data_IF_702435016974
#
_entry.id   IF_702435016974
#
_cell.length_a   1.000
_cell.length_b   1.000
_cell.length_c   1.000
_cell.angle_alpha   90.00
_cell.angle_beta   90.00
_cell.angle_gamma   90.00
#
_symmetry.space_group_name_H-M   'P 1'
#
loop_
_entity.id
_entity.type
_entity.pdbx_description
1 polymer ?
#
# COMPACT_ATOMS: atom_id res chain seq x y z
N UNK A 1 10.01 -7.29 -7.29
CA UNK A 1 8.99 -6.59 -7.44
C UNK A 1 7.86 -7.10 -6.46
N UNK A 2 7.42 -6.03 -5.19
CA UNK A 2 6.32 -6.75 -4.58
C UNK A 2 4.74 -6.05 -5.16
N UNK A 3 4.04 -6.37 -5.23
CA UNK A 3 2.29 -6.19 -5.14
C UNK A 3 1.58 -6.67 -4.60
N UNK A 4 0.91 -5.92 -3.43
CA UNK A 4 -0.23 -6.62 -2.66
C UNK A 4 -1.25 -5.59 -2.61
N UNK A 5 -2.35 -6.57 -2.82
CA UNK A 5 -4.23 -5.72 -3.08
C UNK A 5 -4.30 -6.09 -1.54
N UNK A 6 -5.06 -4.82 -1.03
CA UNK A 6 -6.07 -4.77 0.24
C UNK A 6 -7.06 -4.31 0.05
N UNK A 7 -7.66 -5.52 0.48
CA UNK A 7 -9.67 -4.91 0.21
C UNK A 7 -10.08 -3.68 1.67
N UNK A 8 -10.33 -2.63 1.27
CA UNK A 8 -10.31 -2.04 2.44
C UNK A 8 -11.96 -1.22 2.97
N UNK A 9 -12.27 -0.86 3.46
CA UNK A 9 -13.81 -0.05 3.75
C UNK A 9 -14.62 -0.78 3.89
N UNK A 10 -15.98 -0.11 4.05
CA UNK A 10 -17.33 -1.33 3.99
C UNK A 10 -17.49 -2.02 2.41
N UNK A 11 -16.90 -0.41 1.80
CA UNK A 11 -17.59 -1.02 0.27
C UNK A 11 -16.13 -1.60 -0.32
N UNK A 12 -15.35 -2.69 0.20
CA UNK A 12 -13.72 -3.48 -0.46
C UNK A 12 -13.66 -2.91 -1.63
N UNK A 13 -12.78 -1.23 -1.42
CA UNK A 13 -12.16 -0.57 -1.99
C UNK A 13 -10.80 -1.29 -2.65
N UNK A 14 -10.73 -1.64 -3.61
CA UNK A 14 -9.70 -2.34 -3.64
C UNK A 14 -7.94 -1.60 -3.82
N UNK A 15 -7.94 -1.13 -2.67
CA UNK A 15 -5.95 -0.58 -1.94
C UNK A 15 -5.02 -1.15 -3.14
N UNK A 16 -4.05 -0.78 -3.41
CA UNK A 16 -2.79 -1.52 -3.94
C UNK A 16 -1.49 -0.85 -3.15
N UNK A 17 -0.28 -1.89 -2.70
CA UNK A 17 0.83 -1.07 -2.51
C UNK A 17 1.47 -2.20 -3.46
N UNK A 18 2.65 -1.53 -4.22
CA UNK A 18 3.29 -1.16 -4.90
C UNK A 18 4.84 -1.08 -4.89
N UNK A 19 5.95 -2.31 -3.89
CA UNK A 19 7.19 -1.52 -3.73
C UNK A 19 8.15 -2.23 -4.42
N UNK A 20 9.48 -1.50 -4.22
CA UNK A 20 10.84 -2.29 -5.33
C UNK A 20 11.28 -2.82 -3.55
N UNK A 21 11.89 -4.02 -4.18
CA UNK A 21 12.62 -4.71 -3.02
C UNK A 21 13.59 -4.10 -2.92
N UNK A 22 14.63 -3.84 -3.83
CA UNK A 22 15.76 -3.16 -3.81
C UNK A 22 16.32 -1.56 -2.83
N UNK A 23 15.39 -0.97 -3.87
CA UNK A 23 15.19 0.43 -3.13
C UNK A 23 14.40 0.66 -1.95
N UNK A 24 13.71 -0.29 -1.34
CA UNK A 24 12.64 -0.28 -0.54
C UNK A 24 11.42 0.83 -0.69
N UNK A 25 11.48 1.79 -2.13
CA UNK A 25 10.56 2.34 -2.32
C UNK A 25 9.59 1.89 -2.58
N UNK A 26 8.02 2.32 -2.24
CA UNK A 26 6.80 1.88 -2.40
C UNK A 26 5.84 3.13 -2.80
N UNK A 27 4.92 2.75 -3.33
CA UNK A 27 3.86 3.72 -3.52
C UNK A 27 2.24 2.72 -3.07
N UNK A 28 1.68 3.58 -2.74
CA UNK A 28 0.23 3.10 -2.34
C UNK A 28 -0.98 3.93 -3.39
N UNK A 29 -2.00 3.03 -4.19
CA UNK A 29 -2.85 3.58 -5.25
C UNK A 29 -4.22 3.17 -4.28
N UNK A 30 -5.21 3.82 -4.43
CA UNK A 30 -6.41 4.29 -3.81
C UNK A 30 -7.12 3.64 -2.51
N UNK A 31 -5.93 4.43 -1.56
CA UNK A 31 -6.04 3.83 -0.14
C UNK A 31 -7.53 4.65 0.64
N UNK A 32 -8.46 3.89 0.12
CA UNK A 32 -9.70 4.28 0.68
C UNK A 32 -10.33 4.06 1.85
N UNK A 33 -9.95 3.32 2.57
CA UNK A 33 -9.91 3.64 4.20
C UNK A 33 -8.41 2.52 4.67
N UNK A 34 -8.83 2.01 5.85
CA UNK A 34 -7.64 1.32 7.02
C UNK A 34 -6.51 1.32 7.20
N UNK A 35 -5.91 3.19 7.33
CA UNK A 35 -5.07 3.45 7.28
C UNK A 35 -3.68 2.78 7.86
N UNK A 36 -4.20 2.04 9.42
CA UNK A 36 -3.38 1.01 9.86
C UNK A 36 -2.76 0.04 9.71
N UNK A 37 -4.01 -0.68 8.68
CA UNK A 37 -3.21 -2.24 7.89
C UNK A 37 -2.90 -2.11 6.67
N UNK A 38 -2.50 -0.33 5.64
CA UNK A 38 -1.69 -0.07 4.89
C UNK A 38 -0.38 0.20 6.03
N UNK A 39 -0.10 1.05 6.67
CA UNK A 39 0.93 1.37 7.00
C UNK A 39 1.20 -0.39 7.66
N UNK A 40 1.04 -0.87 8.34
CA UNK A 40 1.61 -2.59 8.58
C UNK A 40 2.40 -3.19 7.92
N UNK A 41 1.29 -2.92 6.26
CA UNK A 41 2.29 -3.60 5.39
C UNK A 41 3.41 -3.34 4.28
N UNK A 42 3.37 -2.00 4.82
CA UNK A 42 4.86 -1.34 4.85
C UNK A 42 6.25 -1.04 5.49
N UNK A 43 5.57 -1.09 6.56
CA UNK A 43 6.42 -1.70 7.82
C UNK A 43 7.20 -3.05 7.86
N UNK A 44 5.91 -4.00 7.47
CA UNK A 44 6.57 -5.32 7.85
C UNK A 44 7.74 -5.87 6.44
N UNK A 45 7.32 -4.93 5.35
CA UNK A 45 8.09 -5.21 4.73
C UNK A 45 9.39 -4.58 4.48
N UNK A 46 9.27 -3.33 5.63
CA UNK A 46 10.71 -2.18 5.10
C UNK A 46 10.35 -1.61 4.25
N UNK A 47 9.09 -1.00 3.65
CA UNK A 47 9.31 -0.19 2.56
C UNK A 47 8.84 1.30 3.46
N UNK A 48 9.76 2.23 2.42
CA UNK A 48 9.11 3.51 2.41
C UNK A 48 8.25 4.03 1.28
N UNK A 49 7.57 5.15 2.21
CA UNK A 49 5.94 5.49 1.10
C UNK A 49 6.93 5.97 0.88
N UNK A 50 6.83 6.63 -0.82
CA UNK A 50 7.62 7.60 -1.58
C UNK A 50 6.17 8.80 -2.31
N UNK A 51 4.57 8.19 -2.16
CA UNK A 51 3.93 8.84 -2.61
C UNK A 51 2.35 7.54 -2.86
N UNK A 52 1.32 8.69 -2.72
CA UNK A 52 -0.16 8.50 -2.70
C UNK A 52 -0.52 8.56 -4.57
N UNK A 53 -1.26 7.42 -5.19
CA UNK A 53 -2.06 7.49 -6.30
C UNK A 53 -3.61 7.56 -6.27
N UNK A 54 -4.40 8.29 -6.58
CA UNK A 54 -6.02 8.22 -6.67
C UNK A 54 -6.03 8.00 -7.86
N UNK A 55 -6.99 7.47 -8.28
CA UNK A 55 -7.78 6.97 -9.79
C UNK A 55 -9.19 7.27 -9.68
#
# INVERSE_FOLDING_TARGET
>A
MFLKKLEVGSFMSNCYILGCQETKEAVVIDPGDEPEAILAVLEQNNFKLNCIINT
#
